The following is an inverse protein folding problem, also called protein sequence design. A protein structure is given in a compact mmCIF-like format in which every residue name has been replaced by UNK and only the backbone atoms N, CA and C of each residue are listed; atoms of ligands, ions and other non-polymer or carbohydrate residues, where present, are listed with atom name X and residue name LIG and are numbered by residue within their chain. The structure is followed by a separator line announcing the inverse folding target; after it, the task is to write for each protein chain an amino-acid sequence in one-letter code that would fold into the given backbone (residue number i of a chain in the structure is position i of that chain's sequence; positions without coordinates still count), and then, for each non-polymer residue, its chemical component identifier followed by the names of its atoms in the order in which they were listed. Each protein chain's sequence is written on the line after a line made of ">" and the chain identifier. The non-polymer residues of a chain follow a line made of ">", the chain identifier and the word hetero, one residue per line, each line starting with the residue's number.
data_IF_304923482396
#
_entry.id   IF_304923482396
#
_cell.length_a   1.000
_cell.length_b   1.000
_cell.length_c   1.000
_cell.angle_alpha   90.00
_cell.angle_beta   90.00
_cell.angle_gamma   90.00
#
_symmetry.space_group_name_H-M   'P 1'
#
loop_
_entity.id
_entity.type
_entity.pdbx_description
1 polymer ?
#
# COMPACT_ATOMS: atom_id res chain seq x y z
N UNK A 1 -28.56 7.30 -45.86
CA UNK A 1 -27.42 8.56 -45.19
C UNK A 1 -27.53 8.29 -43.85
N UNK A 2 -29.09 8.28 -43.44
CA UNK A 2 -29.40 8.88 -41.60
C UNK A 2 -28.31 7.78 -40.87
N UNK A 3 -28.18 6.49 -41.35
CA UNK A 3 -27.31 5.30 -40.73
C UNK A 3 -25.36 5.68 -40.53
N UNK A 4 -25.11 6.48 -41.29
CA UNK A 4 -23.81 6.54 -41.18
C UNK A 4 -23.34 7.44 -40.27
N UNK A 5 -24.18 8.53 -40.11
CA UNK A 5 -24.39 9.79 -39.48
C UNK A 5 -24.49 8.86 -37.39
N UNK A 6 -25.51 8.62 -37.51
CA UNK A 6 -25.90 7.41 -36.05
C UNK A 6 -24.63 6.86 -35.64
N UNK A 7 -23.73 6.18 -36.84
CA UNK A 7 -22.69 5.13 -36.72
C UNK A 7 -21.32 6.45 -36.19
N UNK A 8 -21.00 7.66 -36.78
CA UNK A 8 -20.42 8.22 -36.21
C UNK A 8 -20.48 8.82 -35.32
N UNK A 9 -21.72 9.16 -34.94
CA UNK A 9 -21.60 9.96 -33.74
C UNK A 9 -21.91 8.73 -32.35
N UNK A 10 -22.21 8.10 -32.18
CA UNK A 10 -21.98 6.53 -31.66
C UNK A 10 -20.16 6.21 -31.09
N UNK A 11 -19.53 6.23 -32.28
CA UNK A 11 -18.10 6.16 -32.83
C UNK A 11 -17.72 7.20 -31.55
N UNK A 12 -18.16 8.86 -31.87
CA UNK A 12 -17.20 9.89 -31.48
C UNK A 12 -17.73 9.90 -29.27
N UNK A 13 -18.58 9.44 -29.71
CA UNK A 13 -19.35 9.45 -27.96
C UNK A 13 -18.46 8.31 -27.16
N UNK A 14 -18.27 7.27 -27.80
CA UNK A 14 -17.88 5.72 -27.17
C UNK A 14 -16.24 6.44 -27.02
N UNK A 15 -15.47 6.84 -27.99
CA UNK A 15 -14.04 7.42 -27.99
C UNK A 15 -14.14 8.66 -26.74
N UNK A 16 -15.12 9.03 -26.70
CA UNK A 16 -15.08 10.61 -25.52
C UNK A 16 -14.99 9.73 -24.30
N UNK A 17 -16.02 8.87 -24.20
CA UNK A 17 -15.95 8.16 -22.73
C UNK A 17 -14.97 7.66 -22.73
N UNK A 18 -14.18 6.91 -23.35
CA UNK A 18 -13.02 5.89 -22.92
C UNK A 18 -11.56 7.13 -22.55
N UNK A 19 -11.91 8.34 -23.66
CA UNK A 19 -10.57 9.16 -23.26
C UNK A 19 -10.95 9.79 -21.51
N UNK A 20 -12.69 9.81 -21.32
CA UNK A 20 -12.45 10.62 -19.53
C UNK A 20 -12.55 9.45 -18.55
N UNK A 21 -12.70 7.99 -19.55
CA UNK A 21 -12.34 6.86 -18.58
C UNK A 21 -10.46 6.64 -18.19
N UNK A 22 -9.99 7.05 -18.93
CA UNK A 22 -8.19 7.27 -18.69
C UNK A 22 -7.70 7.96 -17.89
N UNK A 23 -8.33 8.89 -17.84
CA UNK A 23 -7.79 10.55 -17.27
C UNK A 23 -7.40 9.84 -15.45
N UNK A 24 -6.96 10.50 -14.97
CA UNK A 24 -6.41 10.20 -13.35
C UNK A 24 -7.69 11.00 -12.66
N UNK A 25 -7.84 10.38 -11.56
CA UNK A 25 -8.94 10.03 -10.43
C UNK A 25 -8.43 12.07 -10.03
N UNK A 26 -9.72 12.26 -9.19
CA UNK A 26 -9.58 13.88 -8.60
C UNK A 26 -8.99 13.65 -7.68
N UNK A 27 -8.08 14.51 -6.88
CA UNK A 27 -6.95 14.75 -5.77
C UNK A 27 -8.60 13.80 -4.57
N UNK A 28 -8.04 13.17 -3.39
CA UNK A 28 -8.39 12.15 -2.76
C UNK A 28 -8.22 11.33 -2.45
N UNK A 29 -8.06 10.45 -3.85
CA UNK A 29 -7.79 9.16 -4.05
C UNK A 29 -5.88 8.40 -4.09
N UNK A 30 -5.96 7.43 -3.56
CA UNK A 30 -4.87 6.32 -3.49
C UNK A 30 -4.59 5.36 -4.02
N UNK A 31 -4.16 4.67 -4.86
CA UNK A 31 -4.71 2.99 -5.48
C UNK A 31 -3.09 2.64 -4.96
N UNK A 32 -3.12 1.53 -4.12
CA UNK A 32 -2.71 0.68 -3.46
C UNK A 32 -2.53 -0.67 -4.27
N UNK A 33 -0.69 -1.08 -5.05
CA UNK A 33 -0.92 -2.61 -5.22
C UNK A 33 0.51 -2.93 -4.66
N UNK A 34 0.22 -4.35 -4.66
CA UNK A 34 1.23 -5.46 -4.11
C UNK A 34 1.52 -6.20 -5.39
N UNK A 35 2.29 -6.40 -5.68
CA UNK A 35 3.03 -7.20 -6.99
C UNK A 35 4.14 -8.24 -6.83
N UNK A 36 3.83 -9.16 -6.91
CA UNK A 36 5.45 -10.13 -6.61
C UNK A 36 6.56 -9.45 -8.12
N UNK A 37 7.80 -9.51 -7.38
CA UNK A 37 8.33 -8.81 -7.98
C UNK A 37 9.27 -9.72 -9.06
N UNK A 38 9.16 -10.85 -9.09
CA UNK A 38 9.88 -11.73 -10.17
C UNK A 38 8.69 -11.85 -11.69
N UNK A 39 8.06 -11.44 -10.95
CA UNK A 39 7.43 -12.44 -12.13
C UNK A 39 6.14 -10.79 -13.10
N UNK A 40 6.09 -9.77 -11.86
CA UNK A 40 5.06 -8.65 -11.98
C UNK A 40 3.47 -9.42 -11.89
N UNK A 41 3.66 -10.50 -11.40
CA UNK A 41 1.87 -11.06 -10.85
C UNK A 41 1.43 -10.01 -9.61
N UNK A 42 0.29 -9.55 -10.05
CA UNK A 42 -0.69 -8.28 -9.14
C UNK A 42 -1.06 -9.47 -8.18
N UNK A 43 -1.28 -9.39 -6.79
CA UNK A 43 -1.39 -9.83 -5.97
C UNK A 43 -2.83 -9.41 -5.49
N UNK A 44 -2.80 -7.85 -5.01
CA UNK A 44 -3.57 -6.83 -4.76
C UNK A 44 -2.98 -6.00 -5.37
N UNK A 45 -4.58 -5.24 -5.44
CA UNK A 45 -5.24 -3.92 -6.24
C UNK A 45 -6.29 -3.13 -5.32
N UNK A 46 -6.18 -2.20 -4.69
CA UNK A 46 -7.18 -1.59 -4.36
C UNK A 46 -7.29 0.57 -4.20
N UNK A 47 -8.41 0.74 -4.19
CA UNK A 47 -8.20 2.37 -3.79
C UNK A 47 -9.06 2.89 -2.91
N UNK A 48 -7.86 3.88 -1.80
CA UNK A 48 -8.05 4.15 -1.08
C UNK A 48 -8.35 5.45 -1.00
N UNK A 49 -9.04 5.83 0.07
CA UNK A 49 -9.38 7.24 0.34
C UNK A 49 -7.98 7.91 0.78
N UNK A 50 -7.59 8.94 0.64
CA UNK A 50 -6.41 9.55 1.24
C UNK A 50 -7.39 9.68 3.05
N UNK A 51 -5.80 9.54 3.22
CA UNK A 51 -6.32 8.98 5.36
C UNK A 51 -6.13 8.03 5.28
N UNK A 52 -7.00 7.06 4.45
CA UNK A 52 -6.80 5.27 4.95
C UNK A 52 -5.64 5.03 5.11
N UNK A 53 -5.54 3.88 6.37
CA UNK A 53 -4.26 3.63 6.68
C UNK A 53 -4.07 1.68 5.78
N UNK A 54 -2.86 1.35 5.82
CA UNK A 54 -2.32 0.22 5.40
C UNK A 54 -1.30 -0.04 6.17
N UNK A 55 -1.44 -1.35 6.79
CA UNK A 55 -0.56 -1.64 8.11
C UNK A 55 0.24 -3.03 7.58
N UNK A 56 1.65 -2.73 7.69
CA UNK A 56 2.69 -3.78 7.70
C UNK A 56 2.68 -4.18 9.43
N UNK A 57 2.65 -5.49 9.26
CA UNK A 57 3.34 -6.25 10.51
C UNK A 57 4.07 -7.30 9.86
N UNK A 58 5.40 -7.37 10.68
CA UNK A 58 6.50 -7.98 10.61
C UNK A 58 7.32 -8.15 12.23
N UNK A 59 8.34 -9.76 11.57
CA UNK A 59 9.31 -10.00 12.92
C UNK A 59 10.91 -9.54 12.38
N UNK A 60 11.09 -8.35 13.18
CA UNK A 60 12.52 -8.06 13.07
C UNK A 60 13.41 -9.36 13.30
N UNK A 61 14.29 -9.65 12.76
CA UNK A 61 15.38 -10.93 12.70
C UNK A 61 16.58 -10.64 14.00
N UNK A 62 16.95 -9.63 14.06
CA UNK A 62 17.41 -9.21 15.21
C UNK A 62 17.50 -9.41 16.48
N UNK A 63 16.24 -8.63 16.72
CA UNK A 63 15.81 -8.93 18.02
C UNK A 63 14.67 -9.42 18.53
N UNK A 64 14.25 -10.51 17.32
CA UNK A 64 12.94 -10.98 17.50
C UNK A 64 11.23 -10.52 18.35
N UNK A 65 11.51 -9.08 17.72
CA UNK A 65 10.58 -8.23 18.46
C UNK A 65 9.70 -8.11 16.78
N UNK A 66 7.84 -8.22 17.33
CA UNK A 66 7.12 -7.67 16.47
C UNK A 66 7.30 -6.17 15.96
N UNK A 67 7.05 -6.41 14.75
CA UNK A 67 7.21 -4.79 14.66
C UNK A 67 5.67 -4.52 13.73
N UNK A 68 4.95 -3.00 14.09
CA UNK A 68 3.81 -2.61 13.10
C UNK A 68 4.38 -1.38 12.98
N UNK A 69 3.98 -1.05 11.35
CA UNK A 69 4.09 -0.13 10.78
C UNK A 69 2.91 0.33 9.72
N UNK A 70 2.67 1.65 10.46
CA UNK A 70 1.50 2.17 9.58
C UNK A 70 1.58 3.38 8.89
N UNK A 71 1.11 3.02 7.73
CA UNK A 71 1.27 3.97 6.48
C UNK A 71 -0.32 4.51 6.63
N UNK A 72 -0.20 5.82 6.03
CA UNK A 72 -1.51 6.50 5.26
C UNK A 72 -1.16 6.94 3.78
N UNK A 73 -2.20 6.37 3.40
CA UNK A 73 -2.74 6.68 1.58
C UNK A 73 -2.50 7.90 1.60
N UNK A 74 -1.86 8.75 0.91
CA UNK A 74 -2.17 9.97 0.70
C UNK A 74 -1.48 10.43 -1.02
N UNK A 75 -2.49 11.15 -1.69
CA UNK A 75 -2.25 11.86 -2.76
C UNK A 75 -0.84 10.99 -3.87
N UNK A 76 -0.99 9.71 -4.24
CA UNK A 76 -0.47 8.31 -4.49
C UNK A 76 0.65 8.21 -3.74
N UNK A 77 0.66 8.53 -2.87
CA UNK A 77 2.19 7.84 -1.96
C UNK A 77 1.36 7.03 -0.64
N UNK A 78 2.44 6.58 0.09
CA UNK A 78 2.05 6.01 1.18
C UNK A 78 2.92 6.92 2.22
N UNK A 79 2.83 7.53 3.02
CA UNK A 79 3.12 8.41 4.14
C UNK A 79 3.45 7.19 5.59
N UNK A 80 4.25 6.88 5.98
CA UNK A 80 4.64 6.01 7.22
C UNK A 80 4.23 7.52 8.23
N UNK A 81 3.50 6.84 8.90
CA UNK A 81 3.10 7.51 9.83
C UNK A 81 3.62 7.18 11.73
N UNK A 82 3.15 5.53 11.62
CA UNK A 82 3.96 5.03 12.76
C UNK A 82 4.79 4.11 12.61
N UNK A 83 5.20 3.64 13.43
CA UNK A 83 6.38 2.39 14.12
C UNK A 83 5.88 2.10 15.13
N UNK A 84 5.81 0.91 15.68
CA UNK A 84 5.64 0.18 16.85
C UNK A 84 6.76 -1.39 16.51
N UNK A 85 7.89 -0.92 17.66
CA UNK A 85 8.56 -2.58 17.95
C UNK A 85 7.74 -2.89 19.25
N UNK A 86 7.23 -4.14 19.60
CA UNK A 86 6.31 -4.61 20.63
C UNK A 86 7.34 -4.61 21.19
N UNK A 87 6.70 -4.79 23.00
CA UNK A 87 8.12 -5.69 23.85
C UNK A 87 7.31 -6.81 23.98
N UNK A 88 8.42 -7.77 24.07
CA UNK A 88 8.22 -8.97 24.34
C UNK A 88 7.34 -9.53 25.25
N UNK A 89 7.61 -8.95 26.52
CA UNK A 89 6.85 -9.05 27.84
C UNK A 89 5.15 -8.66 27.94
N UNK A 90 5.24 -7.90 26.86
CA UNK A 90 3.44 -6.92 26.18
C UNK A 90 3.74 -5.62 27.42
N UNK A 91 4.50 -5.31 28.12
CA UNK A 91 4.50 -3.94 27.90
C UNK A 91 4.03 -2.87 26.75
N UNK A 92 4.05 -1.72 27.13
CA UNK A 92 3.68 -0.15 26.60
C UNK A 92 5.10 0.08 26.70
N UNK A 93 5.60 -0.14 24.81
CA UNK A 93 6.73 0.20 24.07
C UNK A 93 6.86 1.92 24.78
N UNK A 94 8.02 2.19 24.95
CA UNK A 94 8.64 3.88 25.04
C UNK A 94 8.11 4.54 24.11
N UNK A 95 7.81 5.71 24.30
CA UNK A 95 7.85 6.88 22.95
C UNK A 95 8.58 7.22 22.98
N UNK A 96 9.18 7.20 21.48
CA UNK A 96 10.32 8.32 20.69
C UNK A 96 10.33 9.21 19.86
N UNK A 97 11.09 10.48 19.89
CA UNK A 97 11.04 10.93 18.92
C UNK A 97 11.31 10.21 17.24
N UNK A 98 10.29 11.19 16.46
CA UNK A 98 10.32 10.67 14.59
C UNK A 98 11.94 10.98 14.68
N UNK A 99 13.28 11.72 15.17
CA UNK A 99 14.41 11.43 14.40
C UNK A 99 15.15 10.69 15.07
N UNK A 100 14.95 10.03 16.40
CA UNK A 100 15.32 8.56 16.60
C UNK A 100 15.34 7.14 16.00
N UNK A 101 14.41 7.28 15.55
CA UNK A 101 13.64 6.19 14.75
C UNK A 101 14.76 4.99 13.68
N UNK A 102 15.67 6.22 13.27
CA UNK A 102 16.46 5.33 12.40
C UNK A 102 17.48 4.93 12.76
N UNK A 103 18.04 5.19 14.17
CA UNK A 103 18.75 4.74 15.33
C UNK A 103 18.11 3.30 15.50
N UNK A 104 17.39 3.58 16.01
CA UNK A 104 16.61 2.61 17.02
C UNK A 104 16.08 1.16 15.99
N UNK A 105 16.15 1.66 14.95
CA UNK A 105 16.01 -0.10 14.06
C UNK A 105 17.18 -0.59 13.99
N UNK A 106 18.40 -0.02 14.05
CA UNK A 106 19.80 -0.39 13.88
C UNK A 106 20.02 -1.28 15.59
N UNK A 107 19.48 -0.18 16.62
CA UNK A 107 20.55 -0.52 17.86
C UNK A 107 19.15 -1.92 18.62
N UNK A 108 18.00 -1.82 18.26
CA UNK A 108 16.99 -2.18 19.02
C UNK A 108 16.15 -2.06 20.61
N UNK A 109 15.31 -2.75 20.40
CA UNK A 109 14.78 -2.52 22.03
C UNK A 109 13.41 -2.40 21.28
N UNK A 110 12.07 -2.56 22.46
CA UNK A 110 10.66 -1.54 22.40
C UNK A 110 10.87 0.03 22.09
N UNK A 111 10.06 -0.05 20.83
CA UNK A 111 9.72 1.34 20.71
C UNK A 111 8.45 1.89 20.16
N UNK A 112 7.92 3.25 20.43
CA UNK A 112 6.84 3.20 19.63
C UNK A 112 6.99 4.97 19.40
N UNK A 113 7.12 5.42 17.79
CA UNK A 113 7.43 6.10 17.26
C UNK A 113 5.68 6.93 16.44
N UNK A 114 4.84 8.17 16.92
CA UNK A 114 4.05 8.83 15.62
C UNK A 114 4.82 10.26 15.28
N UNK A 115 3.58 10.60 14.50
CA UNK A 115 4.03 11.66 13.60
C UNK A 115 5.42 11.62 12.31
N UNK A 116 5.55 10.36 11.65
CA UNK A 116 6.39 10.64 11.24
C UNK A 116 5.76 10.45 9.28
N UNK A 117 6.64 11.37 8.56
CA UNK A 117 6.40 11.91 7.37
C UNK A 117 6.89 11.34 6.10
N UNK A 118 7.96 10.06 6.58
CA UNK A 118 8.54 9.75 5.08
C UNK A 118 7.44 8.94 3.98
N UNK A 119 7.68 9.42 3.10
CA UNK A 119 6.60 9.05 1.76
C UNK A 119 7.24 8.09 1.02
N UNK A 120 6.78 7.29 0.45
CA UNK A 120 6.95 6.37 -0.62
C UNK A 120 6.25 6.23 -1.57
N UNK A 121 6.92 6.04 -2.77
CA UNK A 121 5.93 5.80 -4.19
C UNK A 121 6.20 4.18 -4.21
N UNK A 122 7.18 3.90 -3.89
CA UNK A 122 7.61 1.94 -4.75
C UNK A 122 7.98 1.55 -2.91
N UNK A 123 7.75 0.39 -2.27
CA UNK A 123 8.66 -0.08 -1.22
C UNK A 123 8.64 -1.57 -1.80
N UNK A 124 10.28 -2.28 -1.60
CA UNK A 124 10.39 -3.31 -2.03
C UNK A 124 10.66 -4.25 -0.44
N UNK A 125 9.76 -5.30 0.03
CA UNK A 125 9.95 -6.18 1.09
C UNK A 125 10.28 -7.60 0.51
N UNK A 126 11.27 -8.00 0.82
CA UNK A 126 12.27 -9.42 0.53
C UNK A 126 11.60 -10.11 1.64
N UNK A 127 11.02 -11.60 1.45
CA UNK A 127 10.81 -12.26 2.45
C UNK A 127 11.70 -13.38 2.66
N UNK A 128 11.87 -12.72 4.38
CA UNK A 128 13.20 -13.77 5.32
C UNK A 128 12.13 -15.13 5.69
N UNK A 129 13.50 -15.66 6.20
CA UNK A 129 13.25 -16.95 6.98
C UNK A 129 12.19 -16.32 8.17
N UNK A 130 12.74 -15.59 8.99
CA UNK A 130 11.87 -15.36 10.08
C UNK A 130 10.90 -14.07 9.94
N UNK A 131 10.91 -13.36 9.29
CA UNK A 131 10.14 -12.02 9.07
C UNK A 131 8.61 -12.09 8.97
N UNK A 132 7.92 -12.77 8.24
CA UNK A 132 6.98 -13.24 7.80
C UNK A 132 5.89 -11.73 8.09
N UNK A 133 6.40 -11.35 6.66
CA UNK A 133 5.43 -9.92 6.68
C UNK A 133 4.65 -10.25 6.08
N UNK A 134 3.51 -9.39 6.68
CA UNK A 134 1.76 -9.37 6.43
C UNK A 134 0.84 -8.11 6.12
N UNK A 135 0.69 -7.77 5.15
CA UNK A 135 0.46 -6.33 4.70
C UNK A 135 -1.52 -6.54 5.00
N UNK A 136 -1.56 -5.67 6.04
CA UNK A 136 -3.60 -5.36 5.70
C UNK A 136 -3.68 -3.80 5.33
N UNK A 137 -5.05 -4.49 4.36
CA UNK A 137 -5.25 -3.16 4.08
C UNK A 137 -6.69 -3.22 3.87
N UNK A 138 -7.60 -2.12 4.22
CA UNK A 138 -9.23 -2.41 5.07
C UNK A 138 -9.12 -4.27 5.78
N UNK A 139 -10.10 -5.33 5.24
CA UNK A 139 -10.72 -6.05 5.81
C UNK A 139 -9.89 -7.30 5.01
N UNK A 140 -8.62 -6.89 4.51
CA UNK A 140 -7.84 -7.82 3.59
C UNK A 140 -6.58 -7.97 3.89
N UNK A 141 -6.06 -9.37 3.95
CA UNK A 141 -4.61 -9.40 4.50
C UNK A 141 -4.09 -9.99 3.34
N UNK A 142 -2.63 -9.88 3.29
CA UNK A 142 -2.03 -10.44 2.30
C UNK A 142 -0.78 -10.81 3.42
N UNK A 143 -0.82 -12.38 3.40
CA UNK A 143 0.93 -12.47 4.02
C UNK A 143 1.80 -13.38 3.05
N UNK A 144 3.01 -12.46 2.49
CA UNK A 144 3.76 -12.33 1.66
C UNK A 144 4.74 -13.59 1.31
N UNK A 145 4.59 -14.12 2.54
CA UNK A 145 5.18 -15.69 2.44
C UNK A 145 4.28 -16.77 1.72
N UNK A 146 3.50 -16.62 1.91
CA UNK A 146 2.09 -17.74 1.26
C UNK A 146 1.97 -17.27 -0.13
N UNK A 147 2.00 -15.88 -0.49
CA UNK A 147 2.39 -15.01 -2.25
C UNK A 147 3.29 -15.58 -3.12
N UNK A 148 4.68 -15.58 -2.48
CA UNK A 148 5.99 -15.10 -3.15
C UNK A 148 6.65 -16.59 -2.52
N UNK A 149 6.77 -16.89 -1.17
CA UNK A 149 8.17 -18.11 -1.35
C UNK A 149 9.18 -17.09 -0.47
N UNK A 150 9.87 -18.37 0.41
CA UNK A 150 10.58 -17.81 0.67
C UNK A 150 11.85 -17.05 0.21
N UNK A 151 12.64 -16.07 0.59
CA UNK A 151 13.40 -15.57 -0.51
C UNK A 151 12.79 -14.46 -1.83
N UNK A 152 11.46 -14.89 -1.95
CA UNK A 152 10.54 -13.67 -2.89
C UNK A 152 10.47 -12.36 -2.46
N UNK A 153 10.43 -11.64 -2.99
CA UNK A 153 10.20 -10.39 -2.94
C UNK A 153 8.76 -9.84 -3.55
N UNK A 154 8.48 -8.82 -3.22
CA UNK A 154 7.12 -7.95 -3.07
C UNK A 154 7.32 -6.38 -3.45
N UNK A 155 6.96 -6.20 -4.60
CA UNK A 155 6.74 -4.53 -4.66
C UNK A 155 5.30 -3.76 -4.27
N UNK A 156 5.40 -2.94 -3.28
CA UNK A 156 4.53 -2.57 -2.39
C UNK A 156 4.51 -1.07 -3.13
N UNK A 157 3.06 -0.94 -4.07
CA UNK A 157 3.30 0.86 -4.67
C UNK A 157 2.51 1.40 -4.51
N UNK A 158 2.07 2.36 -4.35
CA UNK A 158 1.66 3.65 -4.52
C UNK A 158 1.29 4.66 -5.91
N UNK A 159 0.02 5.20 -6.06
CA UNK A 159 0.07 6.24 -7.46
C UNK A 159 -1.56 6.45 -7.33
N UNK A 160 -1.64 7.68 -7.98
CA UNK A 160 -3.09 8.02 -8.17
C UNK A 160 -3.98 7.69 -9.15
N UNK A 161 -4.87 6.94 -8.81
CA UNK A 161 -5.37 5.96 -9.47
C UNK A 161 -6.40 6.76 -11.00
N UNK A 162 -6.82 6.09 -12.20
CA UNK A 162 -7.27 6.56 -12.88
C UNK A 162 -8.99 6.59 -12.76
N UNK A 163 -9.95 7.43 -13.19
CA UNK A 163 -11.13 7.73 -12.93
C UNK A 163 -12.10 6.46 -12.55
N UNK A 164 -11.88 5.40 -13.64
CA UNK A 164 -12.43 4.54 -14.23
C UNK A 164 -12.33 3.19 -12.96
N UNK A 165 -10.62 3.06 -12.51
CA UNK A 165 -10.87 2.22 -11.05
C UNK A 165 -11.48 2.47 -9.58
N UNK A 166 -11.74 4.24 -9.39
CA UNK A 166 -12.62 4.72 -8.44
C UNK A 166 -14.04 3.99 -8.40
N UNK A 167 -14.42 4.19 -9.90
CA UNK A 167 -16.03 3.48 -10.46
C UNK A 167 -15.91 1.89 -10.12
N UNK A 168 -15.03 1.05 -10.37
CA UNK A 168 -15.46 -0.37 -10.44
C UNK A 168 -14.75 -0.64 -8.57
N UNK A 169 -14.17 0.02 -7.96
CA UNK A 169 -14.43 0.18 -6.14
C UNK A 169 -15.48 -0.02 -5.94
N UNK A 170 -16.77 1.06 -6.25
CA UNK A 170 -17.69 1.87 -5.67
C UNK A 170 -18.79 0.84 -6.30
N UNK A 171 -18.23 -0.50 -7.43
CA UNK A 171 -19.75 -1.42 -7.64
C UNK A 171 -18.97 -2.69 -6.70
N UNK A 172 -18.05 -3.06 -5.64
CA UNK A 172 -18.05 -4.12 -4.96
C UNK A 172 -18.48 -3.81 -3.53
N UNK A 173 -19.39 -4.02 -2.80
CA UNK A 173 -20.14 -3.87 -1.74
C UNK A 173 -19.51 -4.39 -0.69
#
# INVERSE_FOLDING_TARGET
>A
MKGRNLFLALSIIFLLVLAFLSQAAPSGYTRIQIKEAGTGRKILSEVLRDGEEVVLIWKNSLFGLKVTEVFVAQGGLLVLSQVTFADPLGSTPPRVTPADVDDLYQTGGAFSASGLSKSFQQIVYRVGEIGDPRMRVRRREVAFRQEVGFGGSIFLSAAVPKAYEILLERGHP
#
